data_IF_336572164964
#
_entry.id   IF_336572164964
#
_cell.length_a   1.000
_cell.length_b   1.000
_cell.length_c   1.000
_cell.angle_alpha   90.00
_cell.angle_beta   90.00
_cell.angle_gamma   90.00
#
_symmetry.space_group_name_H-M   'P 1'
#
loop_
_entity.id
_entity.type
_entity.pdbx_description
1 polymer ?
#
# COMPACT_ATOMS: atom_id res chain seq x y z
N UNK A 1 37.01 -17.20 10.72
CA UNK A 1 36.06 -17.54 9.88
C UNK A 1 35.46 -15.81 8.94
N UNK A 2 35.94 -15.58 8.04
CA UNK A 2 35.75 -14.70 7.11
C UNK A 2 34.21 -14.90 6.41
N UNK A 3 33.21 -14.24 7.53
CA UNK A 3 31.78 -14.24 6.89
C UNK A 3 31.66 -13.33 5.94
N UNK A 4 31.16 -13.77 4.50
CA UNK A 4 31.69 -13.12 3.32
C UNK A 4 31.04 -11.66 3.81
N UNK A 5 31.33 -10.56 4.27
CA UNK A 5 30.10 -9.57 4.79
C UNK A 5 29.01 -8.94 3.72
N UNK A 6 29.82 -9.55 2.52
CA UNK A 6 28.37 -9.19 1.55
C UNK A 6 27.07 -10.48 1.85
N UNK A 7 27.82 -11.23 1.92
CA UNK A 7 26.48 -12.44 2.11
C UNK A 7 25.63 -12.03 3.32
N UNK A 8 26.17 -11.81 4.61
CA UNK A 8 25.57 -11.42 6.16
C UNK A 8 24.74 -9.90 5.69
N UNK A 9 25.29 -8.74 4.58
CA UNK A 9 24.22 -7.58 4.27
C UNK A 9 22.94 -8.13 3.51
N UNK A 10 23.25 -9.08 2.73
CA UNK A 10 21.96 -10.01 1.95
C UNK A 10 21.33 -10.87 2.64
N UNK A 11 21.46 -11.64 3.35
CA UNK A 11 20.36 -12.36 4.46
C UNK A 11 19.77 -11.62 5.57
N UNK A 12 20.25 -10.31 6.26
CA UNK A 12 19.63 -9.61 7.13
C UNK A 12 18.79 -8.58 6.09
N UNK A 13 19.11 -7.93 4.85
CA UNK A 13 18.14 -7.32 3.71
C UNK A 13 16.53 -8.46 3.29
N UNK A 14 17.00 -10.02 3.17
CA UNK A 14 16.15 -10.64 2.95
C UNK A 14 15.48 -11.11 4.47
N UNK A 15 15.72 -11.38 5.31
CA UNK A 15 15.41 -11.18 7.00
C UNK A 15 13.92 -10.23 7.32
N UNK A 16 14.85 -8.96 6.70
CA UNK A 16 14.00 -7.44 6.72
C UNK A 16 12.38 -7.78 5.89
N UNK A 17 12.40 -8.40 4.69
CA UNK A 17 11.45 -8.65 3.90
C UNK A 17 10.74 -9.67 4.65
N UNK A 18 11.30 -10.61 4.86
CA UNK A 18 10.50 -11.65 5.44
C UNK A 18 9.92 -11.51 6.80
N UNK A 19 10.44 -10.57 7.38
CA UNK A 19 9.38 -9.94 9.03
C UNK A 19 8.16 -9.35 8.86
N UNK A 20 8.23 -8.84 7.31
CA UNK A 20 7.04 -8.24 7.14
C UNK A 20 5.94 -8.77 6.45
N UNK A 21 6.54 -10.12 6.18
CA UNK A 21 5.11 -10.90 5.08
C UNK A 21 4.67 -11.92 6.02
N UNK A 22 4.97 -12.62 6.99
CA UNK A 22 4.58 -13.62 8.08
C UNK A 22 5.16 -14.01 9.50
N UNK A 23 4.91 -14.11 10.13
CA UNK A 23 5.68 -14.76 11.75
C UNK A 23 5.79 -16.02 11.43
N UNK A 24 7.03 -16.54 11.76
CA UNK A 24 7.48 -18.12 12.09
C UNK A 24 5.94 -18.32 12.53
N UNK A 25 6.25 -19.72 12.89
CA UNK A 25 5.58 -20.68 13.69
C UNK A 25 5.80 -20.57 15.69
N UNK A 26 4.90 -20.77 16.20
CA UNK A 26 4.97 -20.58 17.93
C UNK A 26 6.01 -21.07 17.99
N UNK A 27 6.68 -22.53 18.13
CA UNK A 27 7.88 -22.54 18.41
C UNK A 27 9.26 -22.13 17.67
N UNK A 28 9.19 -21.75 16.44
CA UNK A 28 10.56 -20.64 16.21
C UNK A 28 10.81 -19.23 16.73
N UNK A 29 9.49 -18.76 16.99
CA UNK A 29 8.99 -17.72 17.73
C UNK A 29 10.30 -17.13 18.78
N UNK A 30 10.04 -17.67 19.39
CA UNK A 30 10.89 -17.67 20.73
C UNK A 30 12.46 -17.12 20.07
N UNK A 31 13.20 -17.98 19.41
CA UNK A 31 14.01 -18.30 18.57
C UNK A 31 14.83 -17.22 17.98
N UNK A 32 13.84 -16.77 17.02
CA UNK A 32 13.92 -15.22 16.40
C UNK A 32 13.98 -14.49 16.83
N UNK A 33 13.34 -14.23 17.65
CA UNK A 33 12.67 -12.74 18.58
C UNK A 33 14.22 -12.99 18.93
N UNK A 34 14.64 -13.98 20.48
CA UNK A 34 16.15 -14.12 20.42
C UNK A 34 17.78 -13.68 19.59
N UNK A 35 17.62 -14.56 18.71
CA UNK A 35 18.44 -14.15 17.36
C UNK A 35 18.70 -12.26 17.30
N UNK A 36 17.31 -12.08 16.54
CA UNK A 36 17.33 -10.46 16.77
C UNK A 36 17.54 -9.41 17.88
N UNK A 37 17.50 -9.54 19.53
CA UNK A 37 18.02 -9.34 20.67
C UNK A 37 19.29 -9.95 20.41
N UNK A 38 19.80 -10.46 20.48
CA UNK A 38 21.46 -10.62 20.17
C UNK A 38 21.97 -10.23 19.53
N UNK A 39 21.71 -9.65 18.44
CA UNK A 39 22.23 -8.68 17.14
C UNK A 39 21.39 -7.29 17.22
N UNK A 40 20.91 -7.06 18.36
CA UNK A 40 20.66 -5.48 18.73
C UNK A 40 21.42 -4.26 18.04
N UNK A 41 23.03 -4.98 17.83
CA UNK A 41 23.70 -3.40 16.94
C UNK A 41 23.71 -3.35 15.56
N UNK A 42 23.25 -4.50 14.90
CA UNK A 42 22.84 -4.37 13.42
C UNK A 42 21.59 -3.56 13.18
N UNK A 43 21.75 -2.36 12.28
CA UNK A 43 20.79 -2.01 11.79
C UNK A 43 19.30 -2.12 11.74
N UNK A 44 19.07 -3.46 11.12
CA UNK A 44 17.90 -3.95 10.96
C UNK A 44 17.55 -4.67 12.08
N UNK A 45 18.24 -4.82 13.15
CA UNK A 45 17.71 -6.07 14.17
C UNK A 45 16.30 -5.63 14.81
N UNK A 46 16.00 -4.40 15.31
CA UNK A 46 15.43 -3.57 15.95
C UNK A 46 14.16 -3.62 14.66
N UNK A 47 14.27 -3.11 13.44
CA UNK A 47 13.13 -3.17 12.53
C UNK A 47 12.50 -4.24 12.37
N UNK A 48 13.72 -5.49 12.00
CA UNK A 48 13.22 -6.94 12.27
C UNK A 48 12.21 -7.16 13.25
N UNK A 49 12.43 -6.68 14.71
CA UNK A 49 11.58 -6.97 15.61
C UNK A 49 10.10 -6.68 15.32
N UNK A 50 9.99 -5.07 15.32
CA UNK A 50 8.98 -4.55 14.80
C UNK A 50 8.40 -4.60 14.17
N UNK A 51 8.65 -5.43 12.81
CA UNK A 51 8.25 -5.79 11.77
C UNK A 51 7.33 -6.77 11.96
N UNK A 52 8.33 -8.11 12.56
CA UNK A 52 7.82 -9.48 13.28
C UNK A 52 6.54 -8.82 14.03
N UNK A 53 6.36 -7.93 15.23
CA UNK A 53 5.16 -7.55 15.95
C UNK A 53 4.35 -7.33 15.07
N UNK A 54 4.20 -6.93 14.23
CA UNK A 54 3.80 -5.99 12.88
C UNK A 54 2.53 -7.31 12.11
N UNK A 55 3.34 -8.53 11.99
CA UNK A 55 3.13 -9.22 11.04
C UNK A 55 2.10 -10.31 12.16
N UNK A 56 2.27 -10.64 13.07
CA UNK A 56 1.92 -11.26 14.52
C UNK A 56 0.41 -10.53 14.60
N UNK A 57 0.10 -8.70 14.80
CA UNK A 57 -1.02 -8.37 15.28
C UNK A 57 -1.93 -8.61 13.61
N UNK A 58 -1.26 -8.00 12.81
CA UNK A 58 -1.99 -7.79 11.26
C UNK A 58 -2.28 -8.78 10.47
N UNK A 59 -1.87 -10.30 11.02
CA UNK A 59 -1.51 -11.35 10.22
C UNK A 59 -0.50 -11.38 8.68
N UNK A 60 -0.57 -12.26 8.09
CA UNK A 60 0.33 -12.98 6.98
C UNK A 60 -0.38 -12.19 5.70
N UNK A 61 0.49 -11.57 5.02
CA UNK A 61 0.45 -11.31 3.79
C UNK A 61 0.39 -12.50 2.92
N UNK A 62 -0.35 -12.48 1.40
CA UNK A 62 -0.12 -13.23 0.84
C UNK A 62 0.47 -13.43 -0.55
N UNK A 63 0.47 -12.17 -0.90
CA UNK A 63 1.80 -11.89 -1.97
C UNK A 63 3.25 -11.59 -1.79
N UNK A 64 4.64 -11.78 -2.64
CA UNK A 64 5.61 -11.27 -2.13
C UNK A 64 5.56 -10.10 -2.37
N UNK A 65 7.12 -9.76 -1.40
CA UNK A 65 7.54 -8.35 -1.43
C UNK A 65 7.33 -7.49 -2.85
N UNK A 66 6.86 -6.34 -2.68
CA UNK A 66 6.79 -5.29 -3.77
C UNK A 66 7.91 -5.25 -4.31
N UNK A 67 8.27 -4.31 -5.22
CA UNK A 67 9.05 -3.94 -5.84
C UNK A 67 10.05 -2.72 -4.99
N UNK A 68 8.87 -1.72 -4.58
CA UNK A 68 9.25 -0.66 -3.84
C UNK A 68 9.88 -1.50 -2.07
N UNK A 69 9.25 -2.84 -1.88
CA UNK A 69 10.28 -3.14 -0.53
C UNK A 69 11.24 -3.41 -1.11
N UNK A 70 11.61 -4.12 -1.83
CA UNK A 70 13.16 -4.94 -2.50
C UNK A 70 14.03 -3.38 -2.36
N UNK A 71 13.34 -2.60 -3.35
CA UNK A 71 14.50 -1.58 -3.70
C UNK A 71 15.05 -0.17 -2.25
N UNK A 72 13.98 -0.27 -1.46
CA UNK A 72 14.27 0.73 -0.48
C UNK A 72 15.34 -0.07 0.52
N UNK A 73 15.20 -1.38 0.67
CA UNK A 73 16.19 -2.04 1.71
C UNK A 73 17.38 -2.35 0.83
N UNK A 74 17.72 -2.63 -0.14
CA UNK A 74 18.73 -2.54 -0.98
C UNK A 74 19.46 -1.43 -1.05
N UNK A 75 18.83 0.11 -0.44
CA UNK A 75 19.20 1.65 -0.76
C UNK A 75 19.69 1.54 0.64
N UNK A 76 19.30 1.02 1.80
CA UNK A 76 19.58 0.63 3.35
C UNK A 76 18.37 1.43 3.55
N UNK A 77 16.95 1.88 3.10
CA UNK A 77 16.44 2.37 3.91
C UNK A 77 15.04 1.87 4.17
N UNK A 78 14.84 2.00 5.45
CA UNK A 78 13.67 1.05 6.04
C UNK A 78 12.05 1.56 6.20
N UNK A 79 12.15 3.04 5.59
CA UNK A 79 11.22 3.78 5.20
C UNK A 79 10.46 3.98 3.89
N UNK A 80 9.26 3.64 3.73
CA UNK A 80 8.63 3.74 2.13
C UNK A 80 8.05 4.49 2.08
N UNK A 81 8.08 5.41 1.27
CA UNK A 81 7.00 6.54 0.99
C UNK A 81 6.51 6.40 -0.37
N UNK A 82 5.03 6.16 -0.24
CA UNK A 82 4.28 6.42 -1.54
C UNK A 82 3.71 7.91 -1.63
N UNK A 83 3.58 7.87 -2.62
CA UNK A 83 2.81 9.29 -3.24
C UNK A 83 1.64 9.01 -3.78
N UNK A 84 0.32 9.97 -3.16
CA UNK A 84 -0.80 9.65 -3.41
C UNK A 84 -1.71 10.88 -3.87
N UNK A 85 -2.68 10.83 -4.67
CA UNK A 85 -3.26 11.82 -5.21
C UNK A 85 -4.07 12.18 -5.05
N UNK A 86 -4.95 13.38 -4.95
CA UNK A 86 -6.10 14.13 -4.41
C UNK A 86 -7.13 14.64 -5.92
N UNK A 87 -8.10 14.77 -5.98
CA UNK A 87 -9.16 15.25 -6.88
C UNK A 87 -8.68 16.59 -7.17
N UNK A 88 -8.18 17.56 -6.72
CA UNK A 88 -7.66 18.82 -6.74
C UNK A 88 -6.06 18.74 -7.15
N UNK A 89 -5.61 18.09 -7.97
CA UNK A 89 -4.65 18.26 -8.95
C UNK A 89 -3.77 17.72 -8.09
N UNK A 90 -3.71 17.85 -6.34
CA UNK A 90 -2.59 18.08 -5.34
C UNK A 90 -1.68 16.48 -5.24
N UNK A 91 -0.75 16.61 -4.55
CA UNK A 91 -0.42 15.16 -4.06
C UNK A 91 0.62 15.40 -3.02
N UNK A 92 0.78 14.10 -2.20
CA UNK A 92 1.26 14.00 -0.89
C UNK A 92 2.09 13.07 -1.08
N UNK A 93 3.19 12.91 -0.02
CA UNK A 93 3.96 11.48 -0.13
C UNK A 93 3.49 11.06 1.44
N UNK A 94 3.19 9.61 1.68
CA UNK A 94 3.05 8.96 2.88
C UNK A 94 4.01 7.83 2.94
N UNK A 95 4.28 7.58 4.24
CA UNK A 95 4.63 6.63 4.85
C UNK A 95 3.38 5.00 4.88
N UNK A 96 4.23 4.35 4.15
CA UNK A 96 3.73 2.69 4.36
C UNK A 96 4.27 2.18 4.44
N UNK A 97 4.02 0.63 4.98
CA UNK A 97 5.20 -0.43 5.84
C UNK A 97 4.16 -1.72 4.94
N UNK A 98 5.03 -2.38 4.77
CA UNK A 98 4.61 -4.10 4.19
C UNK A 98 3.29 -4.72 5.37
N UNK A 99 3.31 -4.42 6.32
CA UNK A 99 1.72 -4.56 6.96
C UNK A 99 0.74 -3.19 7.00
N UNK A 100 0.99 -2.47 6.20
CA UNK A 100 -0.19 -1.56 5.88
C UNK A 100 -1.60 -1.76 4.95
N UNK A 101 -2.86 -2.07 5.64
CA UNK A 101 -3.91 -2.29 5.14
C UNK A 101 -4.48 -1.03 5.03
N UNK A 102 -5.21 -0.99 3.27
CA UNK A 102 -6.00 0.09 2.89
C UNK A 102 -6.66 0.84 4.34
N UNK A 103 -7.49 0.77 5.19
CA UNK A 103 -8.18 0.84 6.18
C UNK A 103 -7.35 1.68 6.46
N UNK A 104 -6.31 1.40 7.37
CA UNK A 104 -5.21 2.18 8.35
C UNK A 104 -4.13 3.25 7.09
N UNK A 105 -4.08 3.01 5.85
CA UNK A 105 -3.75 4.17 4.68
C UNK A 105 -5.00 5.21 4.89
N UNK A 106 -6.37 5.36 4.51
CA UNK A 106 -7.06 5.96 4.71
C UNK A 106 -7.18 6.94 5.91
N UNK A 107 -6.99 6.41 7.12
CA UNK A 107 -6.63 6.76 8.31
C UNK A 107 -5.68 7.76 8.19
N UNK A 108 -4.67 7.30 8.41
CA UNK A 108 -3.49 8.35 7.96
C UNK A 108 -3.98 9.79 7.29
N UNK A 109 -4.08 9.39 5.94
CA UNK A 109 -4.38 10.44 4.82
C UNK A 109 -5.39 11.28 5.55
N UNK A 110 -6.11 10.88 5.83
CA UNK A 110 -7.50 11.87 6.38
C UNK A 110 -7.09 12.44 7.49
N UNK A 111 -6.14 12.14 8.70
CA UNK A 111 -6.00 12.94 9.68
C UNK A 111 -4.85 13.73 9.31
N UNK A 112 -4.27 13.36 8.08
CA UNK A 112 -3.12 14.49 7.45
C UNK A 112 -3.65 15.76 6.93
N UNK A 113 -4.57 15.10 6.35
CA UNK A 113 -5.53 16.15 5.64
C UNK A 113 -6.80 16.94 6.65
N UNK A 114 -6.20 16.65 7.53
CA UNK A 114 -7.69 17.09 8.86
C UNK A 114 -9.06 16.98 8.70
N UNK A 115 -9.18 15.86 7.95
CA UNK A 115 -11.06 15.50 7.97
C UNK A 115 -11.25 15.06 8.95
N UNK A 116 -12.79 15.66 9.19
CA UNK A 116 -14.00 15.26 10.80
C UNK A 116 -13.90 14.12 10.31
N UNK A 117 -13.86 13.36 9.18
CA UNK A 117 -14.23 11.48 9.14
C UNK A 117 -13.47 10.87 8.11
N UNK A 118 -13.25 10.13 8.16
CA UNK A 118 -12.71 9.19 7.25
C UNK A 118 -13.99 8.42 6.43
N UNK A 119 -14.99 8.55 6.72
CA UNK A 119 -16.11 7.79 6.65
C UNK A 119 -16.67 7.75 4.67
N UNK A 120 -16.47 6.97 4.18
CA UNK A 120 -16.68 6.72 2.47
C UNK A 120 -15.55 6.99 1.71
N UNK A 121 -14.63 8.04 2.47
CA UNK A 121 -13.12 7.91 1.09
C UNK A 121 -12.56 6.44 1.59
N UNK A 122 -12.12 5.99 -0.08
CA UNK A 122 -10.99 5.09 -0.19
C UNK A 122 -10.06 5.02 -0.86
N UNK A 123 -9.18 4.40 -1.10
CA UNK A 123 -7.91 4.28 -1.93
C UNK A 123 -8.23 3.83 -3.26
N UNK A 124 -7.92 4.59 -4.31
CA UNK A 124 -8.13 3.50 -5.57
C UNK A 124 -6.71 3.60 -6.09
N UNK A 125 -6.58 2.46 -7.10
CA UNK A 125 -5.26 1.92 -7.90
C UNK A 125 -5.73 2.45 -9.53
N UNK A 126 -5.19 3.20 -10.02
CA UNK A 126 -4.92 3.65 -11.48
C UNK A 126 -3.71 2.67 -12.26
N UNK A 127 -4.16 2.29 -12.84
CA UNK A 127 -3.01 1.24 -13.70
C UNK A 127 -4.07 0.80 -15.24
N UNK A 128 -2.86 1.69 -16.39
CA UNK A 128 -3.78 1.52 -17.63
C UNK A 128 -4.77 2.05 -17.99
N UNK A 129 -5.43 1.78 -18.46
CA UNK A 129 -6.80 2.05 -18.08
C UNK A 129 -7.76 2.10 -17.51
N UNK A 130 -7.35 1.19 -16.33
CA UNK A 130 -8.46 0.51 -14.93
C UNK A 130 -8.07 1.53 -13.34
N UNK A 131 -9.01 1.72 -13.46
CA UNK A 131 -9.10 2.17 -12.01
C UNK A 131 -10.04 1.71 -11.14
N UNK A 132 -9.41 1.09 -10.02
CA UNK A 132 -10.04 0.51 -9.29
C UNK A 132 -9.88 0.72 -7.42
N UNK A 133 -10.89 0.74 -6.87
CA UNK A 133 -11.33 1.17 -5.35
C UNK A 133 -10.34 -0.26 -4.49
N UNK A 134 -9.58 -0.47 -3.76
CA UNK A 134 -8.75 -0.61 -2.69
C UNK A 134 -9.88 -1.46 -1.72
N UNK A 135 -9.90 -3.11 -1.37
CA UNK A 135 -10.93 -3.29 -0.02
C UNK A 135 -9.99 -3.15 1.17
N UNK A 136 -10.76 -2.28 1.93
CA UNK A 136 -10.56 -1.78 3.00
C UNK A 136 -9.49 -2.51 4.40
N UNK A 137 -10.20 -4.20 4.30
CA UNK A 137 -8.90 -5.30 4.69
C UNK A 137 -7.66 -5.62 4.14
N UNK A 138 -7.74 -5.34 2.70
CA UNK A 138 -6.16 -5.55 1.95
C UNK A 138 -5.18 -5.47 2.65
N UNK A 139 -3.91 -5.65 2.34
CA UNK A 139 -3.13 -4.62 2.02
C UNK A 139 -2.57 -4.02 1.16
N UNK A 140 -2.30 -3.29 1.56
CA UNK A 140 -2.08 -2.23 0.25
C UNK A 140 -1.01 -2.68 -0.98
N UNK A 141 0.06 -3.19 -0.46
CA UNK A 141 1.21 -3.74 -1.26
C UNK A 141 0.80 -5.19 -2.02
N UNK A 142 -0.19 -6.30 -1.45
CA UNK A 142 -0.69 -7.58 -1.84
C UNK A 142 -2.03 -6.92 -3.05
N UNK A 143 -2.57 -6.05 -2.70
CA UNK A 143 -3.33 -4.95 -3.78
C UNK A 143 -2.55 -4.88 -5.30
N UNK A 144 -1.91 -3.87 -4.91
CA UNK A 144 -0.80 -3.38 -6.13
C UNK A 144 -0.18 -4.87 -6.59
N UNK A 145 0.15 -5.68 -6.13
CA UNK A 145 0.86 -6.80 -6.74
C UNK A 145 -0.42 -7.62 -7.28
N UNK A 146 -1.31 -7.76 -6.83
CA UNK A 146 -2.66 -8.79 -7.62
C UNK A 146 -2.94 -7.84 -8.64
N UNK A 147 -3.71 -6.86 -8.55
CA UNK A 147 -3.86 -5.94 -9.98
C UNK A 147 -3.05 -6.34 -10.93
N UNK A 148 -1.46 -5.76 -10.25
CA UNK A 148 -0.52 -5.24 -11.76
C UNK A 148 -0.54 -6.79 -12.74
N UNK A 149 -0.36 -8.08 -11.13
CA UNK A 149 -0.01 -9.49 -12.09
C UNK A 149 -1.35 -9.53 -12.85
N UNK A 150 -2.76 -9.63 -12.77
CA UNK A 150 -4.24 -9.13 -13.34
C UNK A 150 -4.24 -8.90 -14.70
N UNK A 151 -3.52 -7.44 -14.40
CA UNK A 151 -3.48 -6.49 -15.75
C UNK A 151 -2.24 -7.45 -17.23
N UNK A 152 -1.26 -7.89 -16.52
CA UNK A 152 -0.36 -8.31 -17.04
C UNK A 152 -0.97 -9.52 -17.76
N UNK A 153 -1.52 -10.43 -17.02
CA UNK A 153 -2.12 -11.48 -17.75
C UNK A 153 -2.92 -11.52 -18.64
N UNK A 154 -3.83 -10.26 -18.71
CA UNK A 154 -4.76 -9.60 -19.32
C UNK A 154 -4.46 -9.43 -21.21
N UNK A 155 -3.54 -8.88 -20.76
CA UNK A 155 -2.29 -8.17 -22.27
C UNK A 155 -1.12 -9.01 -22.20
N UNK A 156 -1.15 -10.15 -22.64
CA UNK A 156 -0.30 -10.99 -23.18
C UNK A 156 1.04 -10.32 -24.22
N UNK A 157 1.97 -9.87 -23.97
CA UNK A 157 3.18 -9.50 -24.42
C UNK A 157 2.83 -9.65 -25.89
N UNK A 158 2.44 -8.68 -26.96
CA UNK A 158 3.21 -8.69 -28.28
C UNK A 158 4.40 -8.78 -28.30
N UNK A 159 5.67 -9.38 -28.79
CA UNK A 159 7.23 -8.90 -29.18
C UNK A 159 7.69 -9.43 -27.93
N UNK A 160 7.41 -10.16 -27.04
CA UNK A 160 8.44 -10.38 -25.78
C UNK A 160 8.89 -9.36 -24.54
N UNK A 161 8.70 -8.02 -25.23
CA UNK A 161 8.83 -6.99 -24.39
C UNK A 161 7.78 -6.96 -23.05
N UNK A 162 7.91 -7.26 -21.79
CA UNK A 162 7.21 -6.83 -20.66
C UNK A 162 7.06 -4.97 -20.59
N UNK A 163 5.66 -4.98 -20.30
CA UNK A 163 5.11 -3.20 -20.59
C UNK A 163 5.28 -2.91 -18.89
N UNK A 164 6.77 -2.04 -18.80
CA UNK A 164 6.80 -1.45 -17.68
C UNK A 164 4.77 -0.77 -16.95
N UNK A 165 4.70 -1.65 -16.37
CA UNK A 165 3.60 -0.65 -15.70
C UNK A 165 3.51 0.32 -14.35
N UNK A 166 3.16 1.08 -14.63
CA UNK A 166 3.29 1.87 -13.92
C UNK A 166 1.46 2.53 -13.36
N UNK A 167 1.77 2.46 -11.94
CA UNK A 167 0.31 2.77 -11.20
C UNK A 167 0.33 3.90 -10.67
N UNK A 168 -0.71 4.48 -10.14
CA UNK A 168 -1.03 5.69 -9.88
C UNK A 168 -1.82 5.25 -8.26
N UNK A 169 -1.94 5.72 -7.10
CA UNK A 169 -2.58 5.76 -6.19
C UNK A 169 -3.47 6.46 -5.49
N UNK A 170 -4.42 6.82 -5.37
CA UNK A 170 -5.73 7.90 -5.46
C UNK A 170 -6.67 7.58 -3.90
N UNK A 171 -6.69 9.23 -3.24
CA UNK A 171 -7.77 8.81 -2.09
C UNK A 171 -8.79 9.82 -2.78
N UNK A 172 -9.74 8.97 -2.51
CA UNK A 172 -11.38 10.16 -3.04
C UNK A 172 -12.24 9.25 -2.49
N UNK A 173 -13.29 10.06 -2.53
CA UNK A 173 -14.58 10.05 -1.75
C UNK A 173 -15.26 8.97 -2.77
N UNK A 174 -15.89 8.11 -2.04
CA UNK A 174 -16.43 6.51 -2.68
C UNK A 174 -17.90 6.46 -2.24
N UNK A 175 -17.97 6.91 -1.16
CA UNK A 175 -19.80 6.87 -0.70
C UNK A 175 -20.16 8.03 -0.28
N UNK A 176 -21.47 8.59 -0.51
CA UNK A 176 -21.72 10.46 -0.87
C UNK A 176 -22.83 10.09 0.32
N UNK A 177 -23.17 8.49 1.09
CA UNK A 177 -24.84 8.80 2.06
C UNK A 177 -24.53 9.79 2.79
N UNK A 178 -23.61 10.26 3.81
CA UNK A 178 -23.59 10.79 4.99
C UNK A 178 -23.06 12.65 4.47
N UNK A 179 -22.92 12.64 3.44
CA UNK A 179 -21.78 13.53 2.86
C UNK A 179 -22.99 15.44 3.21
N UNK A 180 -22.77 16.43 3.75
CA UNK A 180 -23.50 17.51 4.01
C UNK A 180 -22.19 18.33 3.99
N UNK A 181 -22.13 19.16 2.68
CA UNK A 181 -21.72 20.54 2.27
C UNK A 181 -21.65 21.29 3.18
N UNK A 182 -20.09 22.04 3.81
CA UNK A 182 -20.14 23.27 5.09
C UNK A 182 -19.78 22.33 6.24
N UNK A 183 -19.98 20.96 6.04
CA UNK A 183 -20.19 20.30 7.63
C UNK A 183 -18.26 19.99 8.06
N UNK A 184 -17.94 20.06 6.97
CA UNK A 184 -16.28 19.94 6.69
C UNK A 184 -15.75 20.43 5.59
N UNK A 185 -15.22 21.49 5.58
CA UNK A 185 -14.40 22.40 5.21
C UNK A 185 -13.14 22.21 3.85
N UNK A 186 -12.36 21.28 4.79
CA UNK A 186 -11.48 20.20 3.92
C UNK A 186 -11.67 19.63 3.11
N UNK A 187 -12.29 18.49 3.64
CA UNK A 187 -12.75 17.52 2.70
C UNK A 187 -13.81 18.44 1.41
N UNK A 188 -14.83 19.40 1.64
CA UNK A 188 -15.26 20.17 0.77
C UNK A 188 -14.50 20.87 -0.48
N UNK A 189 -13.17 21.42 0.04
CA UNK A 189 -12.39 22.03 -0.54
C UNK A 189 -11.53 21.12 -1.42
N UNK A 190 -11.07 19.74 -0.90
CA UNK A 190 -9.95 19.13 -1.50
C UNK A 190 -10.63 18.09 -2.26
N UNK A 191 -11.71 17.36 -1.77
CA UNK A 191 -12.59 16.23 -2.23
C UNK A 191 -14.28 16.97 -2.95
N UNK A 192 -14.92 17.06 -2.06
CA UNK A 192 -16.32 16.91 -2.85
C UNK A 192 -16.67 18.41 -3.90
N UNK A 193 -15.99 19.47 -3.89
CA UNK A 193 -16.27 20.45 -5.12
C UNK A 193 -15.82 19.73 -6.53
N UNK A 194 -14.39 19.20 -6.30
CA UNK A 194 -13.75 18.70 -7.48
C UNK A 194 -14.71 17.53 -8.17
N UNK A 195 -14.79 16.09 -7.60
CA UNK A 195 -15.67 15.24 -7.72
C UNK A 195 -17.04 15.26 -8.15
N UNK A 196 -17.52 16.11 -7.64
CA UNK A 196 -19.16 16.33 -8.20
C UNK A 196 -19.18 17.79 -9.12
N UNK A 197 -18.33 18.51 -9.08
CA UNK A 197 -18.08 19.69 -10.33
C UNK A 197 -17.22 19.11 -11.28
N UNK A 198 -16.70 18.07 -11.49
CA UNK A 198 -16.20 17.65 -12.91
C UNK A 198 -15.25 18.96 -13.00
N UNK A 199 -14.49 19.65 -12.49
CA UNK A 199 -13.78 20.46 -12.80
C UNK A 199 -11.97 19.98 -12.37
N UNK A 200 -11.60 18.85 -12.11
CA UNK A 200 -10.73 18.28 -12.13
C UNK A 200 -10.06 17.01 -12.51
N UNK A 201 -10.36 16.89 -14.29
CA UNK A 201 -10.38 16.09 -14.76
C UNK A 201 -10.63 14.66 -14.05
N UNK A 202 -11.33 14.72 -13.17
CA UNK A 202 -11.84 13.54 -12.83
C UNK A 202 -13.55 13.14 -13.20
N UNK A 203 -13.86 14.45 -14.37
CA UNK A 203 -15.15 14.63 -14.71
C UNK A 203 -16.09 13.22 -14.09
N UNK A 204 -17.67 13.62 -14.58
CA UNK A 204 -18.50 12.51 -13.55
C UNK A 204 -18.19 10.93 -14.67
N UNK A 205 -18.19 11.21 -15.65
CA UNK A 205 -17.49 10.05 -17.04
C UNK A 205 -16.51 8.78 -16.72
N UNK A 206 -15.70 9.45 -15.78
CA UNK A 206 -14.39 8.68 -15.16
C UNK A 206 -14.63 7.84 -13.83
N UNK A 207 -15.50 8.32 -13.44
CA UNK A 207 -16.45 8.19 -11.81
C UNK A 207 -17.20 6.72 -11.65
N UNK A 208 -18.06 6.95 -12.91
CA UNK A 208 -19.25 6.02 -13.07
C UNK A 208 -18.51 4.39 -13.11
N UNK A 209 -17.39 4.78 -13.93
CA UNK A 209 -17.02 3.22 -13.73
C UNK A 209 -16.31 2.70 -12.76
N UNK A 210 -15.79 4.00 -11.89
CA UNK A 210 -15.07 3.35 -10.70
C UNK A 210 -15.94 3.28 -9.22
N UNK A 211 -16.98 3.59 -9.58
CA UNK A 211 -17.91 3.21 -8.19
C UNK A 211 -19.20 1.82 -8.33
N UNK A 212 -19.13 1.34 -10.22
CA UNK A 212 -19.40 -0.17 -10.44
C UNK A 212 -18.58 -1.03 -10.93
N UNK A 213 -17.09 -0.53 -10.50
CA UNK A 213 -16.10 -1.94 -10.66
C UNK A 213 -16.30 -2.90 -10.02
N UNK A 214 -17.07 -3.62 -9.56
CA UNK A 214 -17.31 -5.08 -8.66
C UNK A 214 -15.96 -5.82 -9.63
N UNK A 215 -14.94 -5.89 -9.03
CA UNK A 215 -14.09 -6.70 -9.00
C UNK A 215 -15.14 -7.59 -9.23
N UNK A 216 -14.98 -9.28 -10.08
CA UNK A 216 -15.80 -10.29 -9.51
C UNK A 216 -14.93 -10.47 -8.27
N UNK A 217 -15.95 -10.92 -6.87
CA UNK A 217 -15.72 -11.93 -6.16
C UNK A 217 -14.73 -12.41 -6.17
N UNK A 218 -13.70 -12.44 -6.39
CA UNK A 218 -12.44 -13.53 -6.32
C UNK A 218 -13.24 -14.43 -5.27
N UNK A 219 -13.52 -15.62 -5.58
CA UNK A 219 -13.62 -16.15 -4.12
C UNK A 219 -12.40 -16.83 -4.29
N UNK A 220 -12.27 -17.18 -3.03
CA UNK A 220 -10.60 -18.52 -2.62
C UNK A 220 -10.47 -19.49 -3.54
#
# INVERSE_FOLDING_TARGET
>A
MCVCRYSEEKGWELLWLCTGLFPPSNMLLPHVQRFLQSRKHHPLAQDCMTRLQKALRNGSRKYPPHLVEVEAIQHKTTQIFHKVYFPDDTDEAFEVESSTKAKDFCLAISARLLLKSPEGFSLFVKISDKVISVPEGDFFFDFVRHLTDWIKKARPSKDGIVPSLTYQVFFMKKLWTNTVPGKDSFADSIFHYYQVGGVGGWGVTELVPLVLSKLPRFKP
#
